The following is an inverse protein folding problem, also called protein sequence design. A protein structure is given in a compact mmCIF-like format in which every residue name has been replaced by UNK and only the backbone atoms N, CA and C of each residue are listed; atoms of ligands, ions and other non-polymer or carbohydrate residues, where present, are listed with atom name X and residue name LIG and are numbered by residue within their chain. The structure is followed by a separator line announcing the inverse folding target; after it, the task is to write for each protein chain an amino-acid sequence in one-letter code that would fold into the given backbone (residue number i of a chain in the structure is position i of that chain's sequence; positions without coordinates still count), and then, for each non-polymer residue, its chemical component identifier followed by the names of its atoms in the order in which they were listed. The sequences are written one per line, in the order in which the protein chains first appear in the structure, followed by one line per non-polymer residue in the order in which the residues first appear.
data_IF_234975053423
#
_entry.id   IF_234975053423
#
_cell.length_a   1.000
_cell.length_b   1.000
_cell.length_c   1.000
_cell.angle_alpha   90.00
_cell.angle_beta   90.00
_cell.angle_gamma   90.00
#
_symmetry.space_group_name_H-M   'P 1'
#
loop_
_entity.id
_entity.type
_entity.pdbx_description
1 polymer ?
#
# COMPACT_ATOMS: atom_id res chain seq x y z
N UNK A 1 -0.19 -2.50 2.21
CA UNK A 1 0.84 -3.18 1.88
C UNK A 1 0.18 -4.56 2.63
N UNK A 2 0.10 -5.76 1.07
CA UNK A 2 0.42 -6.76 2.10
C UNK A 2 1.28 -7.59 2.86
N UNK A 3 1.25 -8.28 3.54
CA UNK A 3 2.30 -8.87 4.81
C UNK A 3 2.95 -10.27 4.13
N UNK A 4 3.63 -10.35 4.24
CA UNK A 4 4.06 -11.41 3.70
C UNK A 4 3.32 -12.54 4.33
N UNK A 5 2.56 -13.40 3.53
CA UNK A 5 1.22 -14.22 3.81
C UNK A 5 1.47 -15.16 5.08
N UNK A 6 2.54 -15.67 5.09
CA UNK A 6 3.09 -16.60 6.38
C UNK A 6 3.09 -16.31 7.76
N UNK A 7 2.74 -14.86 7.72
CA UNK A 7 3.55 -14.06 8.99
C UNK A 7 2.52 -12.86 10.04
N UNK A 8 2.01 -13.43 11.14
CA UNK A 8 1.09 -12.74 11.50
C UNK A 8 1.84 -11.25 12.18
N UNK A 9 1.49 -10.26 11.95
CA UNK A 9 1.74 -8.85 12.26
C UNK A 9 2.94 -8.53 13.70
N UNK A 10 2.42 -9.10 14.19
CA UNK A 10 3.21 -9.17 15.84
C UNK A 10 4.43 -9.65 15.55
N UNK A 11 4.61 -10.59 14.60
CA UNK A 11 5.90 -11.47 14.73
C UNK A 11 6.74 -11.11 13.58
N UNK A 12 6.47 -10.18 12.67
CA UNK A 12 6.77 -9.84 11.64
C UNK A 12 8.34 -9.42 11.63
N UNK A 13 8.58 -8.15 12.92
CA UNK A 13 9.83 -7.65 13.09
C UNK A 13 10.93 -8.80 13.26
N UNK A 14 10.42 -9.59 13.90
CA UNK A 14 11.38 -11.16 14.17
C UNK A 14 11.63 -11.67 13.06
N UNK A 15 11.08 -12.42 12.75
CA UNK A 15 10.55 -12.54 11.10
C UNK A 15 11.35 -12.12 10.35
N UNK A 16 11.20 -10.83 9.75
CA UNK A 16 11.76 -9.47 9.06
C UNK A 16 13.40 -9.83 9.24
N UNK A 17 14.09 -9.91 10.21
CA UNK A 17 15.71 -9.77 11.36
C UNK A 17 16.21 -10.75 10.73
N UNK A 18 15.52 -11.65 10.77
CA UNK A 18 15.90 -13.23 10.50
C UNK A 18 15.93 -13.43 9.07
N UNK A 19 14.65 -12.63 7.94
CA UNK A 19 14.81 -13.46 6.83
C UNK A 19 14.83 -12.32 5.86
N UNK A 20 15.49 -11.12 5.92
CA UNK A 20 15.84 -9.86 4.94
C UNK A 20 15.82 -10.53 3.64
N UNK A 21 16.51 -11.15 2.52
CA UNK A 21 16.90 -12.03 1.53
C UNK A 21 15.45 -12.27 1.29
N UNK A 22 14.58 -13.41 1.76
CA UNK A 22 13.50 -14.10 1.53
C UNK A 22 12.42 -12.34 1.10
N UNK A 23 12.59 -11.68 2.67
CA UNK A 23 11.29 -10.82 2.03
C UNK A 23 11.87 -9.79 0.72
N UNK A 24 13.32 -9.32 0.89
CA UNK A 24 13.58 -9.01 -1.11
C UNK A 24 12.89 -9.79 -2.27
N UNK A 25 13.19 -10.73 -2.08
CA UNK A 25 12.70 -12.03 -3.11
C UNK A 25 11.36 -11.51 -3.19
N UNK A 26 10.34 -12.46 -2.17
CA UNK A 26 9.00 -12.10 -2.36
C UNK A 26 8.69 -10.91 -2.58
N UNK A 27 9.24 -8.64 -2.48
CA UNK A 27 8.82 -7.72 -2.83
C UNK A 27 8.90 -8.12 -4.50
N UNK A 28 10.42 -9.08 -5.05
CA UNK A 28 10.64 -8.96 -6.72
C UNK A 28 9.37 -9.43 -7.25
N UNK A 29 9.37 -10.65 -6.69
CA UNK A 29 8.13 -11.48 -7.13
C UNK A 29 6.74 -11.14 -7.37
N UNK A 30 6.48 -10.53 -6.31
CA UNK A 30 4.68 -9.73 -5.85
C UNK A 30 5.16 -8.48 -6.80
N UNK A 31 6.11 -7.82 -7.16
CA UNK A 31 5.89 -7.43 -8.37
C UNK A 31 5.62 -7.04 -9.67
N UNK A 32 6.55 -8.20 -9.58
CA UNK A 32 6.30 -9.34 -10.66
C UNK A 32 4.78 -9.49 -11.24
N UNK A 33 4.27 -10.37 -10.17
CA UNK A 33 2.72 -10.60 -10.34
C UNK A 33 1.64 -9.29 -10.39
N UNK A 34 1.84 -8.61 -9.94
CA UNK A 34 1.49 -7.16 -9.82
C UNK A 34 1.76 -5.94 -10.51
N UNK A 35 1.92 -5.99 -11.70
CA UNK A 35 2.98 -5.16 -12.54
C UNK A 35 1.87 -3.79 -12.42
N UNK A 36 0.82 -3.98 -12.81
CA UNK A 36 -0.38 -2.98 -12.89
C UNK A 36 -0.46 -2.22 -11.10
N UNK A 37 -0.07 -2.91 -10.02
CA UNK A 37 -0.14 -2.22 -9.10
C UNK A 37 1.31 -1.43 -8.83
N UNK A 38 2.63 -2.31 -9.52
CA UNK A 38 3.53 -1.31 -9.31
C UNK A 38 3.84 -0.23 -10.23
N UNK A 39 3.19 -0.39 -11.30
CA UNK A 39 3.11 0.68 -12.25
C UNK A 39 2.53 2.20 -11.15
N UNK A 40 1.20 1.93 -10.84
CA UNK A 40 0.16 2.73 -10.69
C UNK A 40 0.99 3.13 -9.70
N UNK A 41 1.53 3.04 -8.40
CA UNK A 41 2.77 3.30 -7.79
C UNK A 41 3.60 4.05 -7.44
N UNK A 42 4.38 3.94 -8.94
CA UNK A 42 5.86 4.57 -9.03
C UNK A 42 5.07 5.82 -9.93
N UNK A 43 4.20 5.71 -11.13
CA UNK A 43 4.00 6.81 -11.46
C UNK A 43 3.03 7.72 -10.37
N UNK A 44 2.64 7.76 -9.73
CA UNK A 44 1.35 8.19 -8.79
C UNK A 44 2.99 9.29 -7.58
N UNK A 45 3.52 8.21 -7.57
CA UNK A 45 4.86 8.60 -6.47
C UNK A 45 5.77 10.00 -6.93
N UNK A 46 5.89 9.00 -8.40
CA UNK A 46 6.48 10.42 -8.99
C UNK A 46 6.06 11.91 -9.84
N UNK A 47 4.63 11.78 -10.25
CA UNK A 47 4.28 12.92 -10.64
C UNK A 47 2.86 13.40 -10.05
N UNK A 48 2.90 13.17 -8.58
CA UNK A 48 2.02 13.74 -7.43
C UNK A 48 3.03 13.99 -6.20
N UNK A 49 2.91 15.57 -5.63
CA UNK A 49 3.54 16.13 -4.43
C UNK A 49 2.34 15.48 -3.37
N UNK A 50 3.15 15.00 -2.32
CA UNK A 50 2.26 14.58 -0.93
C UNK A 50 1.54 15.88 -0.85
N UNK A 51 0.01 15.26 -0.24
CA UNK A 51 -1.55 15.92 -0.05
C UNK A 51 -1.58 15.59 1.39
N UNK A 52 -2.48 16.53 2.25
CA UNK A 52 -3.28 15.99 3.35
C UNK A 52 -4.43 15.62 2.95
N UNK A 53 -4.98 14.97 4.07
CA UNK A 53 -6.05 13.79 4.04
C UNK A 53 -7.06 14.43 3.58
N UNK A 54 -7.86 14.32 2.32
CA UNK A 54 -9.16 14.74 1.93
C UNK A 54 -10.22 14.39 2.44
N UNK A 55 -10.26 13.22 3.35
CA UNK A 55 -11.81 13.17 4.88
C UNK A 55 -12.04 14.13 5.43
N UNK A 56 -13.04 15.08 5.39
CA UNK A 56 -13.28 16.26 5.99
C UNK A 56 -12.85 16.54 7.27
N UNK A 57 -11.80 17.66 7.12
CA UNK A 57 -11.94 17.91 8.75
C UNK A 57 -10.06 17.80 8.96
N UNK A 58 -9.53 16.53 8.30
CA UNK A 58 -8.25 16.10 8.68
C UNK A 58 -6.65 16.25 8.32
N UNK A 59 -6.46 17.04 8.57
CA UNK A 59 -4.85 18.28 8.75
C UNK A 59 -3.79 16.38 8.85
N UNK A 60 -3.60 15.56 8.49
CA UNK A 60 -3.21 14.50 8.80
C UNK A 60 -2.16 14.28 7.48
N UNK A 61 -1.24 14.09 7.26
CA UNK A 61 -0.65 13.70 5.95
C UNK A 61 -1.35 12.37 5.37
N UNK A 62 -1.60 12.43 4.15
CA UNK A 62 -2.14 11.71 3.16
C UNK A 62 -1.31 10.09 2.76
N UNK A 63 -1.61 9.35 2.94
CA UNK A 63 -0.99 8.05 2.00
C UNK A 63 -1.84 8.08 0.41
N UNK A 64 -1.26 7.86 -0.57
CA UNK A 64 -1.96 7.29 -1.71
C UNK A 64 -2.92 6.44 -1.86
N UNK A 65 -3.95 6.55 -1.99
CA UNK A 65 -4.91 5.35 -2.02
C UNK A 65 -5.22 5.21 -3.80
N UNK A 66 -5.10 4.09 -4.24
CA UNK A 66 -5.72 3.95 -5.50
C UNK A 66 -7.35 3.09 -5.52
N UNK A 67 -8.47 3.36 -5.63
CA UNK A 67 -9.36 2.63 -6.20
C UNK A 67 -9.27 1.73 -7.41
N UNK A 68 -8.64 2.43 -8.50
CA UNK A 68 -8.60 1.71 -9.68
C UNK A 68 -7.27 1.86 -10.04
N UNK A 69 -6.48 0.63 -9.91
CA UNK A 69 -4.46 0.75 -10.30
C UNK A 69 -4.51 0.61 -11.81
N UNK A 70 -5.70 0.82 -12.74
CA UNK A 70 -5.23 1.00 -13.87
C UNK A 70 -5.44 2.88 -14.09
N UNK A 71 -5.40 3.21 -13.43
CA UNK A 71 -5.70 4.94 -14.00
C UNK A 71 -4.24 5.60 -12.10
N UNK A 72 -3.05 5.27 -12.98
CA UNK A 72 -1.93 5.33 -12.11
C UNK A 72 -1.75 6.93 -11.06
N UNK A 73 -2.81 8.11 -11.60
CA UNK A 73 -2.81 9.36 -11.06
C UNK A 73 -3.83 9.98 -10.72
N UNK A 74 -4.67 9.15 -10.68
CA UNK A 74 -6.98 9.25 -10.11
C UNK A 74 -6.15 8.25 -8.91
N UNK A 75 -5.85 9.20 -7.69
CA UNK A 75 -5.54 8.77 -6.25
C UNK A 75 -6.52 9.30 -5.57
N UNK A 76 -7.12 9.20 -4.22
CA UNK A 76 -7.45 10.04 -3.18
C UNK A 76 -6.12 9.58 -2.04
N UNK A 77 -6.36 10.96 -1.54
CA UNK A 77 -5.37 10.92 -0.32
C UNK A 77 -5.68 11.00 1.04
N UNK A 78 -5.33 9.50 1.81
CA UNK A 78 -5.94 9.37 2.99
C UNK A 78 -4.77 9.06 3.91
N UNK A 79 -5.20 9.89 5.04
CA UNK A 79 -4.46 9.62 6.18
C UNK A 79 -4.28 7.87 6.77
N UNK A 80 -3.57 7.58 7.22
CA UNK A 80 -3.56 5.74 7.63
C UNK A 80 -4.71 5.34 8.39
N UNK A 81 -5.29 6.44 9.26
CA UNK A 81 -6.52 6.17 10.14
C UNK A 81 -7.93 6.04 9.16
N UNK A 82 -8.09 6.69 7.86
CA UNK A 82 -8.77 6.94 6.89
C UNK A 82 -8.70 5.27 5.62
N UNK A 83 -7.16 5.42 5.50
CA UNK A 83 -7.05 4.75 4.70
C UNK A 83 -7.40 3.48 5.14
N UNK A 84 -6.97 2.45 6.40
CA UNK A 84 -7.59 1.36 7.29
C UNK A 84 -9.20 1.35 6.69
N UNK A 85 -9.57 2.27 7.02
CA UNK A 85 -11.13 2.36 7.29
C UNK A 85 -11.78 2.46 5.89
N UNK A 86 -11.45 2.99 4.51
CA UNK A 86 -11.55 2.52 3.53
C UNK A 86 -11.39 1.34 2.91
N UNK A 87 -9.67 1.41 3.27
CA UNK A 87 -9.80 -0.78 2.75
C UNK A 87 -10.62 -2.16 3.61
N UNK A 88 -10.71 -1.41 4.73
CA UNK A 88 -12.23 -2.84 5.86
C UNK A 88 -12.80 -2.73 4.73
N UNK A 89 -13.72 -2.20 3.87
CA UNK A 89 -14.87 -1.86 3.00
C UNK A 89 -14.83 -2.53 1.79
N UNK A 90 -13.52 -2.80 1.96
CA UNK A 90 -13.65 -4.18 1.02
C UNK A 90 -12.83 -5.12 1.11
N UNK A 91 -13.40 -6.44 1.96
CA UNK A 91 -12.23 -7.13 2.46
C UNK A 91 -12.07 -8.15 1.20
N UNK A 92 -10.65 -8.50 1.24
CA UNK A 92 -10.45 -8.64 -0.17
C UNK A 92 -10.62 -10.72 0.21
N UNK A 93 -10.88 -10.78 -0.96
CA UNK A 93 -12.09 -11.87 -1.32
C UNK A 93 -10.62 -12.96 -1.31
N UNK A 94 -10.61 -13.82 -0.68
CA UNK A 94 -9.50 -14.54 -0.75
C UNK A 94 -10.08 -15.86 -1.72
#
# INVERSE_FOLDING_TARGET
MALHPDVNRRNFHKWYQENKGKHYDWRIAYAQENPERHRAQTYAFRGLPAQVCSAGGCEASGERHHEDYSKPLEITWLCKKHHKAKSAKYPLVV
#
